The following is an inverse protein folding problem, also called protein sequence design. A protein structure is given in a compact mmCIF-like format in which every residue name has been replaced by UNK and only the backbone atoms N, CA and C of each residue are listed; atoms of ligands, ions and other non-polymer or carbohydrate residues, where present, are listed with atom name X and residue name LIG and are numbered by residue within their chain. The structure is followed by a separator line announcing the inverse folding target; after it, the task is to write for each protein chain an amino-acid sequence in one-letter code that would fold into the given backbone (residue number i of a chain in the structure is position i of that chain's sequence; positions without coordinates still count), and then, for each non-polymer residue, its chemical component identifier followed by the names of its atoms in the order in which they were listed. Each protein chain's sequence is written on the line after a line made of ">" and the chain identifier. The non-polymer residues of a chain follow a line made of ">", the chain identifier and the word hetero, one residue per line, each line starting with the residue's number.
data_IF_482303128569
#
_entry.id   IF_482303128569
#
_cell.length_a   1.000
_cell.length_b   1.000
_cell.length_c   1.000
_cell.angle_alpha   90.00
_cell.angle_beta   90.00
_cell.angle_gamma   90.00
#
_symmetry.space_group_name_H-M   'P 1'
#
loop_
_entity.id
_entity.type
_entity.pdbx_description
1 polymer ?
#
# COMPACT_ATOMS: atom_id res chain seq x y z
N UNK A 1 0.82 17.38 5.75
CA UNK A 1 1.82 17.97 4.62
C UNK A 1 2.38 19.17 4.47
N UNK A 2 3.98 19.24 5.42
CA UNK A 2 4.18 20.88 4.61
C UNK A 2 4.82 21.07 3.47
N UNK A 3 4.67 21.83 2.57
CA UNK A 3 5.28 22.63 1.70
C UNK A 3 6.69 21.83 1.52
N UNK A 4 7.66 21.38 0.71
CA UNK A 4 9.00 21.46 0.59
C UNK A 4 9.59 19.73 1.36
N UNK A 5 8.50 18.64 2.02
CA UNK A 5 9.16 17.52 2.43
C UNK A 5 9.97 16.63 1.32
N UNK A 6 9.09 16.38 0.56
CA UNK A 6 9.54 15.74 -1.00
C UNK A 6 10.69 16.06 -1.33
N UNK A 7 10.39 17.62 -1.09
CA UNK A 7 11.69 18.26 -1.83
C UNK A 7 13.35 18.10 -1.47
N UNK A 8 12.92 18.09 -0.06
CA UNK A 8 14.31 18.06 1.12
C UNK A 8 14.56 16.91 1.78
N UNK A 9 13.56 16.08 1.18
CA UNK A 9 14.09 14.29 1.02
C UNK A 9 14.77 13.26 -0.15
N UNK A 10 14.55 14.13 -1.01
CA UNK A 10 14.94 14.09 -2.22
C UNK A 10 16.18 14.85 -2.41
N UNK A 11 16.43 15.73 -1.95
CA UNK A 11 17.94 16.40 -1.94
C UNK A 11 18.91 15.97 -1.41
N UNK A 12 18.50 15.20 0.23
CA UNK A 12 19.30 14.48 0.58
C UNK A 12 19.47 13.55 0.35
N UNK A 13 18.73 12.58 -0.39
CA UNK A 13 19.08 11.63 -1.15
C UNK A 13 20.10 11.71 -2.73
N UNK A 14 19.73 12.47 -2.71
CA UNK A 14 20.66 12.39 -3.90
C UNK A 14 22.07 13.69 -3.91
N UNK A 15 22.07 14.55 -2.46
CA UNK A 15 23.66 14.83 -1.78
C UNK A 15 24.35 13.70 -1.62
N UNK A 16 23.22 12.18 -1.09
CA UNK A 16 24.55 11.44 -0.79
C UNK A 16 24.86 10.15 -1.72
N UNK A 17 24.38 10.78 -3.47
CA UNK A 17 24.49 9.56 -3.86
C UNK A 17 23.20 8.46 -4.38
N UNK A 18 22.47 8.94 -3.80
CA UNK A 18 21.57 7.37 -3.74
C UNK A 18 20.13 8.37 -4.94
N UNK A 19 19.47 7.23 -5.65
CA UNK A 19 18.57 7.31 -6.21
C UNK A 19 17.16 6.81 -5.81
N UNK A 20 16.14 7.81 -6.07
CA UNK A 20 14.84 7.65 -5.71
C UNK A 20 14.52 6.61 -6.75
N UNK A 21 13.78 5.27 -6.52
CA UNK A 21 13.18 4.25 -7.27
C UNK A 21 12.07 4.19 -7.55
N UNK A 22 11.54 3.93 -6.10
CA UNK A 22 9.91 3.78 -6.24
C UNK A 22 9.36 4.55 -5.00
N UNK A 23 8.05 4.95 -4.54
CA UNK A 23 7.46 6.08 -3.82
C UNK A 23 5.71 5.11 -3.95
N UNK A 24 5.63 5.35 -2.48
CA UNK A 24 4.03 5.40 -2.42
C UNK A 24 3.93 6.34 -1.49
N UNK A 25 3.06 7.50 -1.52
CA UNK A 25 3.30 8.46 -0.15
C UNK A 25 1.73 8.86 -0.63
N UNK A 26 0.81 9.31 0.60
CA UNK A 26 -0.16 9.82 0.58
C UNK A 26 -0.64 10.47 1.88
N UNK A 27 -2.10 11.34 1.74
CA UNK A 27 -2.01 12.20 2.54
C UNK A 27 -3.45 11.58 3.12
N UNK A 28 -3.73 11.20 4.68
CA UNK A 28 -4.88 10.69 5.24
C UNK A 28 -4.93 11.72 6.81
N UNK A 29 -6.42 11.90 6.71
CA UNK A 29 -6.55 12.69 8.04
C UNK A 29 -5.59 14.10 8.26
N UNK A 30 -4.85 14.66 7.26
CA UNK A 30 -4.36 16.27 8.02
C UNK A 30 -2.24 15.20 8.06
N UNK A 31 -2.49 14.01 8.02
CA UNK A 31 -0.88 13.70 8.35
C UNK A 31 -0.68 12.87 6.63
N UNK A 32 0.55 12.77 6.62
CA UNK A 32 1.58 12.46 5.31
C UNK A 32 2.18 11.38 5.62
N UNK A 33 2.56 10.50 4.93
CA UNK A 33 2.94 9.03 5.39
C UNK A 33 3.49 8.57 3.59
N UNK A 34 4.61 7.60 4.13
CA UNK A 34 4.64 6.98 3.20
C UNK A 34 5.93 5.93 2.99
N UNK A 35 5.85 5.02 2.13
CA UNK A 35 7.50 4.52 1.90
C UNK A 35 8.22 4.84 0.74
N UNK A 36 9.38 4.49 0.92
CA UNK A 36 10.20 4.97 -0.46
C UNK A 36 11.32 3.97 -0.31
N UNK A 37 11.79 3.66 -1.78
CA UNK A 37 12.53 2.77 -2.28
C UNK A 37 13.79 3.84 -2.68
N UNK A 38 15.53 3.34 -2.03
CA UNK A 38 16.34 4.10 -2.29
C UNK A 38 17.36 2.72 -2.63
N UNK A 39 18.00 3.42 -4.42
CA UNK A 39 19.40 2.63 -3.79
C UNK A 39 20.38 3.98 -3.94
N UNK A 40 21.53 3.16 -3.42
CA UNK A 40 22.42 3.43 -3.11
C UNK A 40 24.04 3.33 -3.05
N UNK A 41 25.39 3.55 -3.20
CA UNK A 41 26.64 2.99 -2.89
C UNK A 41 26.86 2.11 -1.38
N UNK A 42 26.58 1.42 -1.02
CA UNK A 42 27.04 0.82 0.28
C UNK A 42 28.00 2.06 1.19
N UNK A 43 29.13 2.27 0.64
CA UNK A 43 30.29 3.26 1.14
C UNK A 43 29.50 4.44 1.54
N UNK A 44 28.25 4.97 0.90
CA UNK A 44 27.31 6.22 1.18
C UNK A 44 26.25 5.81 2.10
N UNK A 45 26.08 4.89 2.49
CA UNK A 45 25.11 4.47 3.45
C UNK A 45 25.03 5.15 4.92
N UNK A 46 26.29 5.05 5.76
CA UNK A 46 25.85 5.78 6.80
C UNK A 46 25.88 7.38 5.86
N UNK A 47 26.63 7.87 5.31
CA UNK A 47 26.33 9.74 5.20
C UNK A 47 24.64 9.57 4.96
N UNK A 48 24.03 8.56 4.72
CA UNK A 48 22.59 9.31 4.17
C UNK A 48 21.95 8.90 5.06
N UNK A 49 22.13 7.85 6.22
CA UNK A 49 21.23 7.24 7.50
C UNK A 49 22.00 8.72 8.72
N UNK A 50 22.99 9.41 8.30
CA UNK A 50 23.18 10.43 9.13
C UNK A 50 22.21 11.89 8.66
N UNK A 51 22.15 12.03 7.93
CA UNK A 51 21.55 13.17 7.12
C UNK A 51 19.82 13.08 7.31
N UNK A 52 19.57 11.44 6.77
CA UNK A 52 17.97 11.67 7.36
C UNK A 52 17.41 11.77 8.63
N UNK A 53 17.99 10.82 9.53
CA UNK A 53 18.21 11.77 11.19
C UNK A 53 18.51 13.06 11.27
N UNK A 54 19.06 13.69 10.65
CA UNK A 54 18.86 15.26 10.59
C UNK A 54 18.09 16.36 10.04
N UNK A 55 17.20 15.23 9.41
CA UNK A 55 15.36 15.87 8.94
C UNK A 55 15.30 15.92 9.94
N UNK A 56 15.10 14.68 10.64
CA UNK A 56 13.64 14.88 12.14
C UNK A 56 13.20 15.61 12.86
N UNK A 57 12.26 15.80 12.81
CA UNK A 57 11.58 16.98 13.83
C UNK A 57 10.49 16.28 14.34
N UNK A 58 10.22 17.29 15.68
CA UNK A 58 8.69 17.19 16.38
C UNK A 58 7.49 15.96 15.11
N UNK A 59 7.57 16.85 13.63
CA UNK A 59 6.50 16.59 12.83
C UNK A 59 6.85 15.91 11.69
N UNK A 60 8.58 15.64 11.79
CA UNK A 60 8.79 14.82 10.31
C UNK A 60 9.39 13.58 11.33
N UNK A 61 9.23 12.17 11.09
CA UNK A 61 9.89 11.02 11.46
C UNK A 61 10.21 10.17 10.30
N UNK A 62 11.76 9.68 9.90
CA UNK A 62 11.86 9.00 9.12
C UNK A 62 12.77 7.46 9.64
N UNK A 63 12.12 6.43 9.52
CA UNK A 63 12.79 5.42 9.55
C UNK A 63 13.68 4.38 8.38
N UNK A 64 14.51 3.94 8.91
CA UNK A 64 15.00 3.33 7.15
C UNK A 64 15.61 2.38 7.93
N UNK A 65 15.50 1.35 6.81
CA UNK A 65 15.51 -0.39 7.22
C UNK A 65 16.82 -0.78 5.65
N UNK A 66 17.69 -1.46 6.23
CA UNK A 66 18.69 -1.82 4.86
C UNK A 66 18.28 -3.46 4.47
N UNK A 67 17.41 -3.14 3.31
CA UNK A 67 16.89 -4.30 2.91
C UNK A 67 17.13 -4.95 2.38
N UNK A 68 19.25 -5.17 1.41
CA UNK A 68 19.64 -6.68 0.97
C UNK A 68 18.88 -6.58 -0.22
N UNK A 69 17.59 -6.43 -0.71
CA UNK A 69 16.32 -6.86 -1.52
C UNK A 69 17.51 -6.78 -3.12
N UNK A 70 17.78 -7.57 -3.67
CA UNK A 70 17.91 -7.51 -4.83
C UNK A 70 16.74 -7.60 -5.98
N UNK A 71 16.39 -6.82 -7.01
CA UNK A 71 15.25 -6.41 -7.52
C UNK A 71 14.71 -8.10 -8.19
N UNK A 72 15.15 -8.88 -8.09
CA UNK A 72 14.71 -10.28 -8.47
C UNK A 72 14.27 -11.69 -7.68
N UNK A 73 13.64 -10.51 -6.91
CA UNK A 73 12.32 -11.71 -5.78
C UNK A 73 11.76 -11.78 -6.81
N UNK A 74 11.72 -12.61 -7.98
CA UNK A 74 10.29 -12.76 -8.72
C UNK A 74 9.21 -13.81 -7.80
N UNK A 75 8.49 -12.59 -7.70
CA UNK A 75 7.03 -12.89 -6.84
C UNK A 75 6.14 -14.06 -7.68
N UNK A 76 5.81 -15.40 -7.68
CA UNK A 76 5.40 -16.46 -8.17
C UNK A 76 4.15 -16.47 -8.12
N UNK A 77 3.12 -16.10 -9.10
CA UNK A 77 1.62 -15.65 -8.72
C UNK A 77 1.35 -14.53 -10.31
N UNK A 78 0.06 -14.50 -9.83
CA UNK A 78 -0.61 -13.54 -10.80
C UNK A 78 -1.07 -12.52 -10.23
N UNK A 79 -1.26 -10.80 -10.45
CA UNK A 79 -1.33 -9.77 -9.60
C UNK A 79 -2.44 -9.83 -10.41
N UNK A 80 -3.54 -8.96 -9.48
CA UNK A 80 -4.92 -9.11 -9.81
C UNK A 80 -5.46 -7.17 -9.25
N UNK A 81 -5.61 -6.49 -9.96
CA UNK A 81 -6.62 -5.41 -8.98
C UNK A 81 -7.59 -5.52 -9.36
N UNK A 82 -8.18 -5.62 -7.49
CA UNK A 82 -9.91 -5.44 -7.55
C UNK A 82 -10.25 -4.16 -6.86
N UNK A 83 -11.56 -4.18 -6.84
CA UNK A 83 -12.50 -2.85 -6.19
C UNK A 83 -13.68 -4.04 -5.73
N UNK A 84 -13.80 -3.51 -4.68
CA UNK A 84 -14.74 -4.13 -3.22
C UNK A 84 -15.64 -3.08 -3.24
N UNK A 85 -16.72 -2.82 -3.00
CA UNK A 85 -17.89 -1.80 -2.70
C UNK A 85 -18.90 -3.03 -1.70
N UNK A 86 -19.12 -2.58 -0.81
CA UNK A 86 -19.94 -3.35 0.29
C UNK A 86 -20.74 -1.94 1.44
N UNK A 87 -21.70 -2.32 2.25
CA UNK A 87 -22.36 -1.83 3.37
C UNK A 87 -21.10 -1.48 4.00
N UNK A 88 -20.97 -0.04 4.31
CA UNK A 88 -19.71 -0.33 6.05
C UNK A 88 -20.10 -0.74 6.99
N UNK A 89 -19.84 -1.68 7.99
CA UNK A 89 -19.97 -2.36 9.02
C UNK A 89 -18.04 -2.39 10.31
N UNK A 90 -18.75 -2.07 11.22
CA UNK A 90 -17.57 -2.18 11.83
C UNK A 90 -16.87 -4.10 11.64
N UNK A 91 -15.62 -4.47 11.01
CA UNK A 91 -14.99 -5.57 10.95
C UNK A 91 -15.33 -6.10 9.84
N UNK A 92 -15.53 -5.32 8.73
CA UNK A 92 -15.51 -6.00 7.25
C UNK A 92 -13.76 -5.74 6.78
N UNK A 93 -13.09 -5.34 7.06
CA UNK A 93 -11.55 -5.50 6.80
C UNK A 93 -11.25 -6.64 7.23
N UNK A 94 -11.57 -6.88 8.42
CA UNK A 94 -10.60 -7.85 9.47
C UNK A 94 -11.60 -9.60 8.40
N UNK A 95 -12.73 -9.28 8.08
CA UNK A 95 -13.26 -11.00 7.45
C UNK A 95 -12.65 -11.09 5.87
N UNK A 96 -12.10 -9.77 5.18
CA UNK A 96 -11.55 -9.37 3.94
C UNK A 96 -10.84 -9.99 4.40
N UNK A 97 -9.87 -9.93 5.09
CA UNK A 97 -8.72 -10.17 5.19
C UNK A 97 -8.24 -11.76 5.54
N UNK A 98 -8.85 -11.94 6.77
CA UNK A 98 -9.22 -13.52 7.14
C UNK A 98 -9.17 -14.74 5.77
N UNK A 99 -10.22 -14.05 4.52
CA UNK A 99 -10.58 -14.74 3.73
C UNK A 99 -9.52 -14.67 2.59
N UNK A 100 -8.94 -13.36 2.35
CA UNK A 100 -7.40 -13.56 1.80
C UNK A 100 -6.35 -14.80 2.20
N UNK A 101 -6.08 -14.02 3.47
CA UNK A 101 -5.29 -15.27 3.95
C UNK A 101 -5.63 -16.13 4.39
N UNK A 102 -6.36 -17.14 4.29
CA UNK A 102 -6.88 -18.32 4.36
C UNK A 102 -7.04 -18.81 3.00
N UNK A 103 -7.11 -18.12 1.90
CA UNK A 103 -6.92 -18.54 0.23
C UNK A 103 -5.25 -18.43 -0.37
N UNK A 104 -4.40 -17.95 0.71
CA UNK A 104 -2.87 -17.81 0.63
C UNK A 104 -2.65 -16.58 -0.57
N UNK A 105 -3.57 -15.36 -0.60
CA UNK A 105 -3.60 -14.77 -1.17
C UNK A 105 -2.80 -13.64 -0.48
N UNK A 106 -2.04 -12.70 -1.06
CA UNK A 106 -1.28 -11.68 -0.85
C UNK A 106 -1.61 -10.56 -1.18
N UNK A 107 -1.95 -9.74 0.14
CA UNK A 107 -2.27 -8.46 -0.07
C UNK A 107 -1.32 -7.19 -0.34
N UNK A 108 -0.55 -6.92 -1.90
CA UNK A 108 0.64 -6.19 -2.15
C UNK A 108 0.17 -4.61 -1.90
N UNK A 109 -1.03 -3.91 -2.07
CA UNK A 109 -1.52 -2.63 -1.84
C UNK A 109 -2.92 -2.82 -1.56
N UNK A 110 -3.41 -1.83 -0.63
CA UNK A 110 -4.94 -1.65 -0.32
C UNK A 110 -4.86 -0.12 0.42
N UNK A 111 -5.93 0.48 -0.71
CA UNK A 111 -6.92 1.76 -0.42
C UNK A 111 -8.29 1.45 0.12
N UNK A 112 -8.75 1.65 1.69
CA UNK A 112 -10.11 2.14 1.29
C UNK A 112 -10.36 3.42 1.68
N UNK A 113 -11.91 3.73 1.68
CA UNK A 113 -12.20 4.57 2.13
C UNK A 113 -13.68 4.10 2.90
N UNK A 114 -14.45 4.88 3.49
CA UNK A 114 -16.11 5.22 3.12
C UNK A 114 -16.74 6.30 2.94
N UNK A 115 -17.78 6.24 1.97
CA UNK A 115 -19.00 7.29 1.49
C UNK A 115 -20.21 6.80 1.74
N UNK A 116 -20.96 8.06 2.31
CA UNK A 116 -22.50 7.99 1.71
C UNK A 116 -22.96 7.55 0.35
N UNK A 117 -23.83 6.71 0.09
CA UNK A 117 -24.30 6.15 -0.95
C UNK A 117 -24.97 7.12 -1.18
N UNK A 118 -25.04 7.56 -2.83
CA UNK A 118 -25.71 8.76 -3.09
C UNK A 118 -27.66 8.97 -3.09
N UNK A 119 -28.06 7.47 -2.92
CA UNK A 119 -29.85 7.65 -2.42
C UNK A 119 -30.04 7.60 -1.16
N UNK A 120 -29.52 6.42 -0.97
CA UNK A 120 -29.89 6.09 0.48
C UNK A 120 -29.15 6.76 1.86
N UNK A 121 -28.38 7.56 1.58
CA UNK A 121 -27.46 8.21 2.69
C UNK A 121 -26.67 7.53 3.32
N UNK A 122 -26.72 5.55 3.42
CA UNK A 122 -26.15 4.82 4.03
C UNK A 122 -24.95 4.02 3.67
N UNK A 123 -23.78 4.54 4.80
CA UNK A 123 -22.57 4.07 4.65
C UNK A 123 -21.84 3.07 3.49
N UNK A 124 -20.71 3.15 2.82
CA UNK A 124 -20.53 2.38 2.02
C UNK A 124 -18.93 2.33 2.01
N UNK A 125 -18.42 1.29 1.95
CA UNK A 125 -17.38 0.80 2.13
C UNK A 125 -16.66 0.41 0.88
N UNK A 126 -15.63 0.93 0.66
CA UNK A 126 -14.70 1.11 -0.48
C UNK A 126 -13.12 0.60 -0.48
N UNK A 127 -12.89 -0.51 -0.88
CA UNK A 127 -11.60 -0.86 -1.24
C UNK A 127 -10.92 -1.52 -2.82
N UNK A 128 -9.86 -0.71 -2.81
CA UNK A 128 -9.17 -1.09 -4.61
C UNK A 128 -8.28 -1.30 -3.48
N UNK A 129 -7.98 -2.52 -3.79
CA UNK A 129 -6.70 -4.00 -3.55
C UNK A 129 -5.76 -4.23 -4.43
N UNK A 130 -4.26 -4.46 -4.78
CA UNK A 130 -3.76 -4.97 -5.41
C UNK A 130 -3.35 -6.70 -4.81
N UNK A 131 -3.71 -7.95 -5.15
CA UNK A 131 -3.41 -9.03 -5.29
C UNK A 131 -2.74 -10.03 -6.04
N UNK A 132 -1.70 -10.49 -4.92
CA UNK A 132 -1.31 -11.83 -5.39
C UNK A 132 -1.83 -12.93 -5.57
N UNK A 133 -2.41 -13.29 -6.14
CA UNK A 133 -3.02 -15.11 -6.12
C UNK A 133 -1.58 -16.09 -6.30
N UNK A 134 -2.14 -17.32 -5.97
CA UNK A 134 -1.10 -18.66 -5.98
C UNK A 134 -1.44 -18.68 -7.85
N UNK A 135 -0.46 -19.43 -7.90
CA UNK A 135 -0.74 -19.90 -9.22
C UNK A 135 -2.17 -20.98 -9.29
N UNK A 136 -2.56 -21.79 -8.22
CA UNK A 136 -3.78 -23.01 -8.34
C UNK A 136 -5.06 -21.22 -8.11
N UNK A 137 -4.74 -20.63 -8.26
CA UNK A 137 -6.22 -19.71 -7.68
C UNK A 137 -6.49 -18.53 -9.08
N UNK A 138 -7.66 -19.10 -9.35
CA UNK A 138 -8.20 -18.06 -11.02
C UNK A 138 -8.48 -17.07 -10.35
N UNK A 139 -8.66 -15.37 -10.73
CA UNK A 139 -9.70 -14.56 -10.66
C UNK A 139 -10.95 -14.47 -10.56
N UNK A 140 -11.91 -15.95 -11.12
CA UNK A 140 -13.10 -16.00 -10.98
C UNK A 140 -13.46 -16.96 -9.63
N UNK A 141 -12.31 -17.42 -9.09
CA UNK A 141 -12.40 -18.30 -7.90
C UNK A 141 -12.38 -16.75 -6.60
N UNK A 142 -11.13 -16.26 -6.69
CA UNK A 142 -11.18 -14.73 -6.13
C UNK A 142 -12.65 -14.49 -6.00
N UNK A 143 -13.38 -13.71 -6.93
CA UNK A 143 -14.58 -13.26 -6.89
C UNK A 143 -15.71 -13.54 -6.31
N UNK A 144 -15.48 -15.16 -6.53
CA UNK A 144 -16.85 -15.85 -5.73
C UNK A 144 -16.54 -15.63 -4.52
N UNK A 145 -15.00 -16.28 -3.82
CA UNK A 145 -14.77 -15.71 -2.39
C UNK A 145 -15.33 -15.12 -1.92
N UNK A 146 -15.07 -13.48 -2.26
CA UNK A 146 -15.24 -12.01 -1.67
C UNK A 146 -16.80 -12.04 -1.99
N UNK A 147 -17.83 -12.45 -3.01
CA UNK A 147 -18.84 -12.27 -2.93
C UNK A 147 -19.89 -13.07 -1.92
N UNK A 148 -19.28 -14.28 -1.79
CA UNK A 148 -19.42 -14.97 -0.34
C UNK A 148 -19.83 -14.54 0.64
N UNK A 149 -19.20 -13.56 0.97
CA UNK A 149 -18.54 -12.99 2.54
C UNK A 149 -20.11 -12.20 2.60
N UNK A 150 -20.87 -11.21 1.90
CA UNK A 150 -22.17 -10.61 2.15
C UNK A 150 -22.64 -10.91 0.88
N UNK A 151 -24.01 -10.44 0.95
CA UNK A 151 -25.01 -10.31 -0.51
C UNK A 151 -24.65 -9.07 -0.88
N UNK A 152 -24.27 -7.81 -0.13
CA UNK A 152 -24.25 -6.88 -1.04
C UNK A 152 -23.32 -6.24 -0.96
N UNK A 153 -22.11 -7.32 -0.99
CA UNK A 153 -20.33 -7.26 -1.19
C UNK A 153 -20.37 -7.66 -3.36
N UNK A 154 -19.74 -6.30 -3.69
CA UNK A 154 -19.51 -6.60 -4.82
C UNK A 154 -18.11 -6.38 -5.56
N UNK A 155 -17.64 -7.08 -6.32
CA UNK A 155 -16.61 -7.14 -6.57
C UNK A 155 -16.49 -6.80 -8.26
N UNK A 156 -15.34 -5.38 -8.34
CA UNK A 156 -14.71 -5.69 -9.98
C UNK A 156 -13.29 -5.55 -10.05
N UNK A 157 -13.40 -5.95 -11.18
CA UNK A 157 -11.40 -5.88 -11.64
C UNK A 157 -11.50 -4.59 -12.49
N UNK A 158 -10.07 -4.41 -11.57
CA UNK A 158 -9.60 -3.03 -11.70
C UNK A 158 -8.34 -3.45 -13.27
N UNK A 159 -8.51 -2.72 -14.37
CA UNK A 159 -7.63 -2.80 -15.83
C UNK A 159 -6.38 -2.19 -15.20
#
# INVERSE_FOLDING_TARGET
>A
DQPGIVEKLAGTIAAAGGNWLESSMSRLSGKFAGLLLVSLPREHQSELLGALEALQTPTLKVSVEATGITVDDEETGSMVGVEIVANDRPGIVEEIARLLASAQINVVSLETFCESAPMSAEPMFHAQAYLQLPEATSVETLTELLEQLSDDLMVELLD
#
